data_IF_689104056376
#
_entry.id   IF_689104056376
#
_cell.length_a   1.000
_cell.length_b   1.000
_cell.length_c   1.000
_cell.angle_alpha   90.00
_cell.angle_beta   90.00
_cell.angle_gamma   90.00
#
_symmetry.space_group_name_H-M   'P 1'
#
loop_
_entity.id
_entity.type
_entity.pdbx_description
1 polymer ?
#
# COMPACT_ATOMS: atom_id res chain seq x y z
N UNK A 1 7.42 2.26 3.79
CA UNK A 1 9.03 3.55 3.71
C UNK A 1 9.52 2.81 2.53
N UNK A 2 9.94 3.64 2.00
CA UNK A 2 10.70 3.00 0.56
C UNK A 2 12.65 2.45 0.89
N UNK A 3 12.58 1.56 0.45
CA UNK A 3 13.79 0.65 0.47
C UNK A 3 15.00 1.21 -0.33
N UNK A 4 15.23 2.73 -0.07
CA UNK A 4 16.10 3.55 -0.36
C UNK A 4 17.96 2.29 -0.90
N UNK A 5 18.00 1.65 -0.07
CA UNK A 5 19.17 0.82 -0.52
C UNK A 5 19.15 0.19 -1.75
N UNK A 6 17.93 -0.26 -2.15
CA UNK A 6 17.35 -1.06 -3.31
C UNK A 6 16.49 0.12 -4.24
N UNK A 7 16.65 1.30 -4.18
CA UNK A 7 15.99 2.12 -4.94
C UNK A 7 16.40 2.16 -6.33
N UNK A 8 15.13 2.42 -7.38
CA UNK A 8 15.05 2.15 -9.23
C UNK A 8 16.29 3.60 -8.85
N UNK A 9 16.08 4.11 -10.77
CA UNK A 9 16.52 4.91 -10.68
C UNK A 9 15.50 6.33 -10.76
N UNK A 10 14.50 5.90 -11.18
CA UNK A 10 13.08 7.11 -11.25
C UNK A 10 12.74 7.69 -9.49
N UNK A 11 12.84 6.63 -8.78
CA UNK A 11 12.82 6.94 -7.09
C UNK A 11 14.04 7.98 -6.81
N UNK A 12 15.09 7.57 -7.40
CA UNK A 12 16.78 8.59 -7.11
C UNK A 12 16.51 10.23 -7.35
N UNK A 13 16.17 10.52 -8.46
CA UNK A 13 15.57 11.32 -9.85
C UNK A 13 14.54 11.83 -8.36
N UNK A 14 13.24 11.11 -8.45
CA UNK A 14 12.13 12.32 -7.57
C UNK A 14 12.67 12.31 -6.11
N UNK A 15 13.58 11.88 -5.54
CA UNK A 15 14.49 12.01 -3.94
C UNK A 15 15.35 13.71 -4.87
N UNK A 16 15.88 13.37 -6.04
CA UNK A 16 16.75 14.65 -6.64
C UNK A 16 15.73 16.04 -6.52
N UNK A 17 14.41 15.39 -7.45
CA UNK A 17 13.86 16.97 -7.09
C UNK A 17 13.03 17.33 -6.02
N UNK A 18 12.76 16.39 -4.86
CA UNK A 18 12.64 16.63 -3.85
C UNK A 18 13.34 17.82 -3.23
N UNK A 19 14.66 16.75 -2.92
CA UNK A 19 15.47 17.78 -2.06
C UNK A 19 15.60 19.17 -3.13
N UNK A 20 15.79 19.38 -4.58
CA UNK A 20 16.07 20.59 -5.44
C UNK A 20 15.51 21.66 -4.62
N UNK A 21 14.19 21.20 -4.18
CA UNK A 21 12.88 22.43 -4.56
C UNK A 21 13.22 22.74 -3.01
N UNK A 22 13.28 21.81 -1.96
CA UNK A 22 13.91 22.46 -0.42
C UNK A 22 14.73 23.14 -0.60
N UNK A 23 15.90 22.78 -1.29
CA UNK A 23 17.05 23.51 -1.02
C UNK A 23 16.84 24.60 -1.51
N UNK A 24 16.12 25.55 -2.44
CA UNK A 24 15.52 26.61 -3.02
C UNK A 24 14.75 27.06 -2.19
N UNK A 25 13.90 26.32 -1.56
CA UNK A 25 12.85 26.75 -0.45
C UNK A 25 13.47 27.82 0.70
N UNK A 26 14.40 26.70 1.12
CA UNK A 26 15.24 26.99 2.57
C UNK A 26 16.29 27.70 2.35
N UNK A 27 17.25 28.10 0.99
CA UNK A 27 17.91 28.77 0.94
C UNK A 27 19.41 28.03 1.08
N UNK A 28 19.66 26.60 1.23
CA UNK A 28 20.70 26.23 1.41
C UNK A 28 21.29 26.03 0.34
N UNK A 29 22.79 25.63 -0.29
CA UNK A 29 23.29 24.97 -1.32
C UNK A 29 23.50 23.38 -1.42
N UNK A 30 23.55 22.77 -2.46
CA UNK A 30 23.92 21.40 -2.35
C UNK A 30 24.80 20.92 -1.59
N UNK A 31 26.06 22.21 -1.55
CA UNK A 31 27.67 22.03 -0.30
C UNK A 31 26.92 21.93 1.17
N UNK A 32 25.79 22.24 1.81
CA UNK A 32 25.25 22.11 2.85
C UNK A 32 24.82 20.96 2.88
N UNK A 33 24.01 20.71 2.18
CA UNK A 33 23.43 18.89 1.97
C UNK A 33 24.52 18.13 2.20
N UNK A 34 25.41 18.06 1.27
CA UNK A 34 26.11 16.89 1.31
C UNK A 34 26.75 16.81 2.53
N UNK A 35 27.41 18.04 3.37
CA UNK A 35 28.16 18.21 4.58
C UNK A 35 27.51 17.20 5.30
N UNK A 36 26.31 18.28 5.72
CA UNK A 36 25.37 17.76 6.48
C UNK A 36 24.95 16.02 6.35
N UNK A 37 24.46 15.54 5.52
CA UNK A 37 24.76 14.18 5.44
C UNK A 37 25.30 13.17 5.05
N UNK A 38 26.49 13.82 4.80
CA UNK A 38 27.96 12.65 4.54
C UNK A 38 29.20 12.51 4.86
N UNK A 39 29.06 13.53 5.77
CA UNK A 39 29.99 14.11 7.46
C UNK A 39 31.44 14.46 6.81
N UNK A 40 31.75 14.80 5.46
CA UNK A 40 33.12 15.24 4.40
C UNK A 40 33.02 16.90 4.15
N UNK A 41 34.24 17.50 4.27
CA UNK A 41 34.65 18.67 3.79
C UNK A 41 35.46 18.56 2.69
N UNK A 42 34.27 17.39 1.50
CA UNK A 42 34.55 17.25 0.36
C UNK A 42 33.69 18.21 -0.15
N UNK A 43 34.61 19.74 -0.99
CA UNK A 43 33.80 20.15 -2.05
C UNK A 43 33.42 19.03 -3.01
N UNK A 44 32.32 19.15 -3.24
CA UNK A 44 31.38 18.15 -4.66
C UNK A 44 32.28 18.37 -5.48
N UNK A 45 32.75 17.24 -6.35
CA UNK A 45 33.71 17.67 -7.73
C UNK A 45 32.70 17.94 -8.79
N UNK A 46 32.85 18.38 -10.00
CA UNK A 46 31.78 18.49 -10.46
C UNK A 46 31.37 17.71 -11.42
N UNK A 47 29.99 17.40 -11.53
CA UNK A 47 29.19 16.25 -11.94
C UNK A 47 28.51 15.93 -10.89
N UNK A 48 28.32 15.94 -9.77
CA UNK A 48 27.69 15.22 -8.49
C UNK A 48 25.74 15.67 -8.68
N UNK A 49 25.79 16.53 -8.56
CA UNK A 49 24.13 17.24 -9.01
C UNK A 49 23.94 16.57 -10.48
N UNK A 50 24.56 16.56 -11.15
CA UNK A 50 24.57 16.05 -12.65
C UNK A 50 23.96 14.26 -12.64
N UNK A 51 25.01 13.96 -11.74
CA UNK A 51 24.99 12.61 -11.69
C UNK A 51 23.35 11.89 -10.33
N UNK A 52 22.78 13.06 -9.64
CA UNK A 52 22.04 12.89 -8.65
C UNK A 52 20.68 13.19 -9.52
N UNK A 53 20.88 14.11 -10.40
CA UNK A 53 19.48 14.72 -11.49
C UNK A 53 19.20 13.44 -12.30
N UNK A 54 20.05 12.88 -12.51
CA UNK A 54 19.96 11.65 -13.89
C UNK A 54 19.86 10.62 -13.02
N UNK A 55 19.60 10.21 -11.47
CA UNK A 55 19.20 8.89 -10.73
C UNK A 55 20.82 7.84 -10.74
N UNK A 56 21.82 9.02 -11.44
CA UNK A 56 22.95 7.87 -10.91
C UNK A 56 23.33 8.24 -9.83
N UNK A 57 23.31 8.71 -8.40
CA UNK A 57 24.05 8.90 -7.67
C UNK A 57 23.90 6.98 -7.15
N UNK A 58 25.17 6.59 -5.92
CA UNK A 58 24.86 5.49 -5.57
C UNK A 58 24.19 5.57 -4.62
N UNK A 59 23.14 4.21 -4.14
CA UNK A 59 22.09 4.13 -3.32
C UNK A 59 22.13 4.12 -2.19
N UNK A 60 23.33 3.92 -1.28
CA UNK A 60 24.18 4.24 -0.13
C UNK A 60 23.63 6.16 0.08
N UNK A 61 24.28 6.27 -0.67
CA UNK A 61 23.98 7.73 -0.67
C UNK A 61 22.61 8.47 -1.15
N UNK A 62 21.44 7.77 -1.91
CA UNK A 62 20.09 8.36 -1.58
C UNK A 62 19.79 7.96 -0.57
N UNK A 63 20.43 7.11 0.44
CA UNK A 63 19.60 6.42 1.46
C UNK A 63 20.06 7.53 2.70
N UNK A 64 21.19 7.94 3.03
CA UNK A 64 21.67 8.85 3.67
C UNK A 64 20.69 10.32 3.91
N UNK A 65 20.59 10.40 2.39
CA UNK A 65 20.39 11.81 1.87
C UNK A 65 18.36 12.05 2.43
N UNK A 66 17.79 10.38 1.99
CA UNK A 66 16.75 10.38 2.50
C UNK A 66 16.58 10.86 4.04
N UNK A 67 17.04 9.80 4.49
CA UNK A 67 16.97 9.75 6.27
C UNK A 67 17.59 10.77 6.64
N UNK A 68 17.98 12.07 6.03
CA UNK A 68 18.47 13.22 6.06
C UNK A 68 17.17 13.93 5.93
N UNK A 69 16.68 14.28 5.06
CA UNK A 69 15.14 14.70 4.38
C UNK A 69 14.27 13.80 5.84
N UNK A 70 13.83 12.79 5.97
CA UNK A 70 13.33 12.11 6.92
C UNK A 70 13.34 12.74 8.54
N UNK A 71 14.35 13.02 8.77
CA UNK A 71 14.97 13.54 10.48
C UNK A 71 14.94 15.28 10.22
N UNK A 72 15.23 16.01 9.40
CA UNK A 72 14.89 17.39 9.45
C UNK A 72 13.08 17.90 9.12
N UNK A 73 13.02 17.08 7.46
CA UNK A 73 11.76 17.45 6.96
C UNK A 73 10.71 16.39 7.02
N UNK A 74 9.79 15.60 8.00
CA UNK A 74 9.54 14.41 7.61
C UNK A 74 8.28 15.31 7.62
N UNK A 75 7.40 15.72 7.00
CA UNK A 75 6.36 16.39 6.21
C UNK A 75 6.66 15.66 4.95
N UNK A 76 7.69 16.29 4.05
CA UNK A 76 8.08 16.42 2.98
C UNK A 76 8.29 14.87 2.24
N UNK A 77 9.30 14.53 3.18
CA UNK A 77 9.74 12.60 3.48
C UNK A 77 8.40 12.23 2.96
N UNK A 78 7.65 12.52 3.59
CA UNK A 78 5.82 11.31 3.79
C UNK A 78 5.17 11.80 2.43
N UNK A 79 5.31 12.96 2.10
CA UNK A 79 4.74 13.78 1.06
C UNK A 79 5.42 12.93 0.01
N UNK A 80 6.94 12.95 -0.14
CA UNK A 80 7.81 12.35 -1.06
C UNK A 80 7.35 10.79 -1.13
N UNK A 81 7.34 9.85 -0.40
CA UNK A 81 6.86 8.85 -0.11
C UNK A 81 5.08 8.78 -1.22
N UNK A 82 4.82 9.52 -0.50
CA UNK A 82 3.17 9.27 -0.83
C UNK A 82 3.35 9.47 -2.51
N UNK A 83 3.93 10.59 -2.88
CA UNK A 83 4.06 10.60 -4.72
C UNK A 83 4.44 9.39 -5.21
N UNK A 84 5.72 8.75 -4.57
CA UNK A 84 6.36 7.68 -5.49
C UNK A 84 5.57 6.65 -5.11
N UNK A 85 4.63 6.42 -4.12
CA UNK A 85 3.65 5.22 -4.05
C UNK A 85 2.69 5.08 -4.80
N UNK A 86 2.25 6.79 -5.39
CA UNK A 86 0.95 6.88 -6.67
C UNK A 86 1.72 6.85 -7.78
N UNK A 87 3.08 6.92 -7.94
CA UNK A 87 3.51 7.13 -8.84
C UNK A 87 3.97 5.13 -9.55
N UNK A 88 4.41 4.52 -8.63
CA UNK A 88 4.21 3.20 -8.75
C UNK A 88 2.89 2.61 -9.16
N UNK A 89 2.38 3.11 -8.05
CA UNK A 89 0.78 2.64 -8.46
C UNK A 89 0.16 2.96 -10.05
N UNK A 90 0.23 4.20 -10.51
CA UNK A 90 0.15 4.49 -11.65
C UNK A 90 0.94 3.82 -12.64
N UNK A 91 1.85 3.42 -13.05
CA UNK A 91 2.63 2.49 -14.09
C UNK A 91 2.34 1.13 -13.96
N UNK A 92 1.81 1.03 -12.62
CA UNK A 92 1.35 -0.50 -12.65
C UNK A 92 -0.45 -1.12 -12.86
N UNK A 93 -1.06 0.06 -13.10
CA UNK A 93 -3.02 -0.06 -12.61
C UNK A 93 -3.19 0.79 -14.14
N UNK A 94 -4.20 0.38 -14.68
CA UNK A 94 -5.72 0.47 -15.64
C UNK A 94 -5.72 1.95 -15.15
N UNK A 95 -5.96 2.37 -16.29
CA UNK A 95 -6.75 4.09 -16.00
C UNK A 95 -8.18 3.54 -15.57
N UNK A 96 -9.31 2.70 -15.99
CA UNK A 96 -10.35 2.57 -15.37
C UNK A 96 -10.37 2.64 -13.76
N UNK A 97 -9.58 1.13 -13.68
CA UNK A 97 -9.21 1.24 -12.17
C UNK A 97 -8.60 1.85 -11.45
N UNK A 98 -7.79 2.59 -11.56
CA UNK A 98 -7.42 3.86 -11.08
C UNK A 98 -8.43 4.99 -10.61
N UNK A 99 -9.12 5.05 -11.71
CA UNK A 99 -10.34 6.61 -11.46
C UNK A 99 -11.60 5.78 -10.45
N UNK A 100 -11.51 4.30 -10.73
CA UNK A 100 -12.77 3.58 -9.86
C UNK A 100 -12.44 3.77 -8.28
N UNK A 101 -10.88 3.14 -8.21
CA UNK A 101 -10.67 3.72 -6.90
C UNK A 101 -10.52 4.80 -6.25
N UNK A 102 -10.11 5.86 -7.03
CA UNK A 102 -10.46 7.28 -6.37
C UNK A 102 -12.03 7.36 -5.96
N UNK A 103 -12.67 7.25 -7.08
CA UNK A 103 -14.28 7.56 -6.76
C UNK A 103 -15.15 6.60 -5.68
N UNK A 104 -14.79 5.63 -5.62
CA UNK A 104 -15.89 4.78 -4.99
C UNK A 104 -15.28 4.29 -3.84
N UNK A 105 -13.59 4.13 -3.62
CA UNK A 105 -12.95 3.90 -2.53
C UNK A 105 -13.38 4.48 -1.33
N UNK A 106 -14.13 3.44 -0.15
CA UNK A 106 -14.38 3.80 1.03
C UNK A 106 -13.36 3.27 1.92
N UNK A 107 -12.60 4.02 2.72
CA UNK A 107 -11.92 3.74 3.90
C UNK A 107 -12.04 3.38 4.81
N UNK A 108 -13.79 3.61 5.77
CA UNK A 108 -13.79 3.77 7.09
C UNK A 108 -14.67 2.54 7.56
N UNK A 109 -14.91 1.51 6.23
CA UNK A 109 -15.61 0.40 6.48
C UNK A 109 -14.81 -0.57 6.59
N UNK A 110 -13.56 -0.63 6.77
CA UNK A 110 -12.36 -1.85 6.82
C UNK A 110 -11.48 -1.94 8.17
N UNK A 111 -11.41 -2.19 9.27
CA UNK A 111 -10.19 -2.85 9.97
C UNK A 111 -8.93 -3.98 9.54
N UNK A 112 -8.02 -3.55 9.85
CA UNK A 112 -7.32 -4.96 10.29
C UNK A 112 -7.05 -5.02 11.70
N UNK A 113 -7.43 -6.14 11.94
CA UNK A 113 -7.28 -6.69 12.84
C UNK A 113 -5.96 -7.73 13.16
N UNK A 114 -5.21 -7.66 13.92
CA UNK A 114 -4.19 -8.54 14.69
C UNK A 114 -4.90 -10.12 15.61
N UNK A 115 -4.90 -10.80 15.13
CA UNK A 115 -5.06 -12.06 15.63
C UNK A 115 -4.58 -13.25 16.22
N UNK A 116 -4.55 -12.83 17.57
CA UNK A 116 -2.99 -13.19 18.44
C UNK A 116 -3.81 -14.67 18.58
N UNK A 117 -2.40 -15.79 18.66
CA UNK A 117 -2.81 -16.72 19.19
C UNK A 117 -3.42 -16.98 20.10
N UNK A 118 -4.92 -17.28 20.44
CA UNK A 118 -5.35 -17.11 21.95
C UNK A 118 -4.36 -18.18 23.40
N UNK A 119 -3.38 -17.26 23.93
CA UNK A 119 -3.20 -17.73 24.96
C UNK A 119 -2.65 -16.22 25.85
N UNK A 120 -3.17 -16.08 27.15
CA UNK A 120 -2.68 -15.49 27.70
C UNK A 120 -2.04 -14.56 27.98
N UNK A 121 -2.72 -12.94 28.02
CA UNK A 121 -1.65 -11.70 28.38
C UNK A 121 -2.88 -10.56 28.74
N UNK A 122 -3.39 -10.59 30.35
CA UNK A 122 -3.61 -9.13 30.97
C UNK A 122 -3.16 -8.08 30.68
N UNK A 123 -4.66 -7.46 29.75
CA UNK A 123 -4.82 -6.07 29.19
C UNK A 123 -3.26 -5.86 28.39
N UNK A 124 -4.08 -5.59 27.20
CA UNK A 124 -2.71 -4.59 26.33
C UNK A 124 -3.48 -3.22 26.55
N UNK A 125 -2.92 -1.84 26.50
CA UNK A 125 -2.55 -0.75 26.44
C UNK A 125 -3.69 -0.42 25.11
N UNK A 126 -4.89 0.48 25.44
CA UNK A 126 -5.13 1.06 24.15
C UNK A 126 -4.47 2.04 23.67
N UNK A 127 -4.17 2.14 22.94
CA UNK A 127 -3.12 3.14 22.12
C UNK A 127 -4.54 4.18 21.25
N UNK A 128 -4.91 4.96 21.63
CA UNK A 128 -5.65 6.16 21.24
C UNK A 128 -4.75 5.98 19.79
N UNK A 129 -6.00 6.65 18.67
CA UNK A 129 -6.10 6.81 17.35
C UNK A 129 -4.92 6.85 16.62
N UNK A 130 -4.81 5.94 15.26
CA UNK A 130 -3.39 6.32 14.25
C UNK A 130 -3.86 7.59 13.16
N UNK A 131 -3.39 8.09 13.13
CA UNK A 131 -3.21 9.41 12.21
C UNK A 131 -2.30 8.99 10.40
N UNK A 132 -1.98 7.43 10.95
CA UNK A 132 -1.57 6.84 9.79
C UNK A 132 -1.62 5.11 9.94
N UNK A 133 -2.21 4.41 9.30
CA UNK A 133 -2.66 3.55 9.33
C UNK A 133 -2.12 2.12 9.96
N UNK A 134 -2.99 0.80 10.28
CA UNK A 134 -2.04 0.30 11.81
C UNK A 134 -0.75 -0.66 11.45
N UNK A 135 0.49 -0.23 11.74
CA UNK A 135 1.20 -1.05 11.43
C UNK A 135 0.98 -2.34 11.65
N UNK A 136 1.53 -3.06 10.80
CA UNK A 136 1.87 -4.66 11.23
C UNK A 136 2.95 -5.40 10.91
N UNK A 137 3.62 -6.51 12.24
CA UNK A 137 4.77 -6.91 12.06
C UNK A 137 4.98 -7.80 11.49
N UNK A 138 5.89 -8.17 10.50
CA UNK A 138 6.32 -9.42 9.94
C UNK A 138 5.78 -10.50 10.70
N UNK A 139 5.21 -11.53 9.77
CA UNK A 139 4.84 -12.62 10.52
C UNK A 139 3.67 -12.57 11.49
N UNK A 140 2.82 -11.26 11.50
CA UNK A 140 2.11 -11.68 12.78
C UNK A 140 1.03 -11.87 11.94
N UNK A 141 -0.22 -12.66 12.57
CA UNK A 141 -1.30 -13.22 12.31
C UNK A 141 -2.01 -11.92 12.55
N UNK A 142 -3.04 -11.77 11.35
CA UNK A 142 -3.58 -10.78 11.44
C UNK A 142 -5.32 -10.94 10.22
N UNK A 143 -6.12 -10.54 10.19
CA UNK A 143 -7.65 -10.05 9.24
C UNK A 143 -7.77 -8.98 9.51
N UNK A 144 -9.45 -8.94 8.83
CA UNK A 144 -10.24 -7.55 8.36
C UNK A 144 -11.45 -7.84 9.33
N UNK A 145 -11.94 -6.82 10.42
CA UNK A 145 -13.04 -6.88 10.31
C UNK A 145 -13.62 -5.82 9.42
N UNK A 146 -14.97 -6.30 8.74
CA UNK A 146 -15.40 -5.36 7.28
C UNK A 146 -16.62 -5.03 7.87
N UNK A 147 -17.20 -4.06 7.76
CA UNK A 147 -18.44 -3.40 7.77
C UNK A 147 -19.30 -3.01 6.67
N UNK A 148 -20.06 -4.15 5.81
CA UNK A 148 -20.59 -4.63 5.20
C UNK A 148 -22.31 -3.57 5.18
N UNK A 149 -22.51 -2.74 4.02
CA UNK A 149 -23.89 -1.94 4.04
C UNK A 149 -24.89 -3.03 3.52
N UNK A 150 -24.03 -4.08 2.50
CA UNK A 150 -25.21 -5.07 1.55
C UNK A 150 -24.86 -6.29 2.18
N UNK A 151 -26.07 -7.25 1.81
CA UNK A 151 -25.60 -8.72 1.95
C UNK A 151 -25.25 -9.05 0.45
N UNK A 152 -24.14 -10.13 0.14
CA UNK A 152 -24.05 -9.96 -1.19
C UNK A 152 -22.52 -11.18 -1.14
N UNK A 153 -21.66 -11.37 -1.91
CA UNK A 153 -20.58 -11.61 -2.32
C UNK A 153 -18.81 -10.88 -2.13
N UNK A 154 -17.75 -10.73 -1.53
CA UNK A 154 -16.77 -10.58 -1.43
C UNK A 154 -16.01 -10.97 -2.19
N UNK A 155 -14.83 -10.68 -2.28
CA UNK A 155 -13.64 -10.01 -3.92
C UNK A 155 -12.82 -9.58 -2.91
N UNK A 156 -11.75 -10.11 -2.91
CA UNK A 156 -10.61 -8.85 -2.33
C UNK A 156 -9.36 -9.09 -3.25
N UNK A 157 -8.59 -8.02 -2.86
CA UNK A 157 -7.62 -7.62 -4.01
C UNK A 157 -6.67 -7.10 -3.00
N UNK A 158 -5.21 -7.32 -3.19
CA UNK A 158 -4.16 -6.23 -2.17
C UNK A 158 -3.03 -6.04 -3.70
N UNK A 159 -2.95 -4.61 -3.11
CA UNK A 159 -1.91 -3.84 -3.59
C UNK A 159 -0.43 -4.29 -2.76
N UNK A 160 0.52 -4.47 -3.25
CA UNK A 160 2.34 -4.65 -3.27
C UNK A 160 2.88 -4.42 -4.05
N UNK A 161 4.20 -3.48 -3.85
CA UNK A 161 4.84 -2.98 -4.34
C UNK A 161 4.20 -2.20 -6.18
N UNK A 162 3.45 -1.99 -6.06
CA UNK A 162 2.60 -1.18 -7.24
C UNK A 162 1.70 -2.05 -8.01
N UNK A 163 2.07 -3.79 -7.81
CA UNK A 163 1.40 -4.47 -8.49
C UNK A 163 -0.03 -4.95 -7.78
N UNK A 164 -1.37 -5.82 -7.92
CA UNK A 164 -2.29 -5.75 -7.94
C UNK A 164 -2.66 -7.54 -7.83
N UNK A 165 -2.88 -8.22 -6.47
CA UNK A 165 -3.04 -9.72 -6.33
C UNK A 165 -4.15 -10.05 -5.92
N UNK A 166 -4.97 -10.99 -6.31
CA UNK A 166 -5.60 -12.02 -5.91
C UNK A 166 -5.23 -12.11 -3.74
N UNK A 167 -6.43 -11.77 -3.43
CA UNK A 167 -6.35 -11.63 -2.13
C UNK A 167 -7.50 -13.48 -1.46
N UNK A 168 -7.48 -14.08 -1.35
CA UNK A 168 -8.15 -15.45 -0.55
C UNK A 168 -8.72 -14.53 0.17
N UNK A 169 -10.40 -15.33 0.19
CA UNK A 169 -11.40 -15.40 1.57
C UNK A 169 -11.58 -15.99 2.10
N UNK A 170 -11.02 -17.41 1.64
CA UNK A 170 -11.03 -18.35 2.12
C UNK A 170 -9.89 -19.61 1.72
N UNK A 171 -9.68 -20.68 2.39
CA UNK A 171 -8.19 -22.09 1.85
C UNK A 171 -8.29 -22.35 0.63
N UNK A 172 -10.02 -22.43 0.18
CA UNK A 172 -10.19 -22.84 -1.39
C UNK A 172 -10.91 -21.77 -2.26
N UNK A 173 -11.12 -20.61 -2.01
CA UNK A 173 -11.89 -19.70 -2.11
C UNK A 173 -11.16 -17.85 -3.02
N UNK A 174 -11.56 -17.07 -3.58
CA UNK A 174 -11.30 -16.04 -3.79
C UNK A 174 -12.33 -14.92 -3.08
N UNK A 175 -13.72 -15.74 -2.96
CA UNK A 175 -14.54 -14.90 -2.81
C UNK A 175 -15.11 -15.81 -1.17
N UNK A 176 -16.26 -14.67 -0.64
CA UNK A 176 -17.08 -15.66 0.17
C UNK A 176 -18.22 -14.49 0.91
N UNK A 177 -18.71 -15.02 1.16
CA UNK A 177 -20.74 -14.79 1.43
C UNK A 177 -20.29 -13.66 2.40
N UNK A 178 -21.01 -12.25 2.37
CA UNK A 178 -20.95 -11.27 3.35
C UNK A 178 -22.51 -10.71 3.58
N UNK A 179 -22.81 -10.39 5.22
CA UNK A 179 -24.14 -10.24 5.41
C UNK A 179 -23.94 -8.58 5.87
N UNK A 180 -24.60 -8.27 5.67
CA UNK A 180 -24.99 -6.14 6.79
C UNK A 180 -24.55 -6.42 7.86
N UNK A 181 -23.47 -5.42 8.70
CA UNK A 181 -22.64 -5.08 9.20
C UNK A 181 -21.45 -5.91 9.55
N UNK A 182 -20.81 -5.99 10.37
CA UNK A 182 -19.40 -5.95 11.07
C UNK A 182 -19.10 -7.47 10.99
N UNK A 183 -18.37 -7.75 10.25
CA UNK A 183 -17.84 -9.12 9.79
C UNK A 183 -16.83 -9.38 9.88
N UNK A 184 -15.92 -10.36 10.02
CA UNK A 184 -14.75 -10.83 9.62
C UNK A 184 -14.41 -11.81 8.67
N UNK A 185 -12.87 -11.50 8.04
CA UNK A 185 -12.71 -12.25 6.48
C UNK A 185 -10.96 -12.48 6.78
N UNK A 186 -10.15 -12.92 6.18
CA UNK A 186 -10.86 -14.40 5.96
C UNK A 186 -11.32 -15.36 6.92
N UNK A 187 -12.14 -16.31 6.33
CA UNK A 187 -13.16 -17.45 7.22
C UNK A 187 -12.10 -18.72 6.55
N UNK A 188 -12.07 -19.34 7.33
CA UNK A 188 -11.87 -21.24 8.01
C UNK A 188 -13.12 -21.50 6.67
N UNK A 189 -12.99 -22.54 6.13
CA UNK A 189 -14.40 -23.37 5.71
C UNK A 189 -15.11 -24.13 6.24
N UNK A 190 -16.04 -23.73 6.17
CA UNK A 190 -17.14 -24.05 6.58
C UNK A 190 -17.66 -23.64 8.20
N UNK A 191 -16.76 -22.69 8.26
CA UNK A 191 -17.31 -21.85 9.77
C UNK A 191 -17.52 -20.40 9.88
N UNK A 192 -18.01 -19.83 10.56
CA UNK A 192 -17.39 -18.37 10.91
C UNK A 192 -16.04 -17.74 11.66
N UNK A 193 -15.31 -18.83 11.89
CA UNK A 193 -14.26 -18.49 12.57
C UNK A 193 -13.14 -18.03 11.33
N UNK A 194 -12.13 -16.65 12.00
CA UNK A 194 -11.57 -15.97 11.44
C UNK A 194 -10.27 -17.18 11.11
N UNK A 195 -9.86 -16.75 9.77
CA UNK A 195 -8.54 -17.43 8.74
C UNK A 195 -7.37 -16.60 8.67
N UNK A 196 -6.60 -16.35 9.70
CA UNK A 196 -5.52 -15.91 9.76
C UNK A 196 -4.53 -15.58 8.29
N UNK A 197 -4.50 -14.16 8.33
CA UNK A 197 -2.98 -14.03 7.48
C UNK A 197 -2.48 -13.57 7.54
N UNK A 198 -1.30 -13.81 6.89
CA UNK A 198 0.29 -13.15 7.83
C UNK A 198 1.08 -12.88 5.86
N UNK A 199 1.54 -11.38 6.18
CA UNK A 199 2.61 -11.11 5.55
C UNK A 199 4.36 -11.55 5.24
N UNK A 200 5.00 -12.13 4.48
CA UNK A 200 6.46 -12.04 5.32
C UNK A 200 7.34 -12.31 4.08
N UNK A 201 6.46 -11.67 3.03
CA UNK A 201 7.64 -11.49 1.24
C UNK A 201 8.19 -10.12 1.67
N UNK A 202 6.97 -9.34 1.73
CA UNK A 202 7.27 -7.30 0.80
C UNK A 202 7.18 -6.68 2.49
N UNK A 203 8.06 -6.07 2.64
CA UNK A 203 7.53 -4.83 3.96
C UNK A 203 7.43 -3.64 2.61
N UNK A 204 7.07 -2.53 3.86
CA UNK A 204 6.33 -0.99 3.64
C UNK A 204 4.64 -1.31 3.57
N UNK A 205 3.83 -1.13 2.66
CA UNK A 205 3.09 -0.07 2.20
C UNK A 205 2.01 -1.16 1.40
N UNK A 206 0.80 -1.76 1.76
CA UNK A 206 0.22 -2.17 1.27
C UNK A 206 -1.19 -2.05 1.00
N UNK A 207 -1.97 -2.05 0.19
CA UNK A 207 -3.38 -1.51 -0.33
C UNK A 207 -4.21 -2.90 0.03
N UNK A 208 -5.31 -3.04 0.32
CA UNK A 208 -6.44 -4.00 0.21
C UNK A 208 -7.16 -3.60 0.05
N UNK A 209 -8.37 -3.91 -1.02
CA UNK A 209 -9.13 -3.47 -1.62
C UNK A 209 -10.39 -4.59 -1.46
N UNK A 210 -12.04 -4.60 -1.25
CA UNK A 210 -12.95 -5.38 -0.96
C UNK A 210 -14.02 -4.95 -1.83
N UNK A 211 -14.38 -5.48 -2.90
CA UNK A 211 -15.01 -5.68 -3.91
C UNK A 211 -16.50 -6.21 -3.26
N UNK A 212 -17.61 -5.63 -2.86
CA UNK A 212 -18.71 -6.65 -2.97
C UNK A 212 -20.32 -6.13 -2.87
N UNK A 213 -20.68 -6.96 -3.71
CA UNK A 213 -21.90 -7.12 -4.67
C UNK A 213 -22.73 -8.75 -4.65
N UNK A 214 -23.80 -8.04 -5.60
CA UNK A 214 -24.30 -9.52 -5.94
C UNK A 214 -23.80 -10.49 -6.32
N UNK A 215 -24.41 -11.66 -6.39
CA UNK A 215 -22.78 -12.70 -6.74
C UNK A 215 -22.93 -13.17 -8.80
N UNK A 216 -24.12 -12.57 -9.24
CA UNK A 216 -24.21 -12.40 -10.55
C UNK A 216 -22.59 -11.21 -10.65
N UNK A 217 -22.29 -10.52 -9.97
CA UNK A 217 -21.80 -9.31 -10.48
C UNK A 217 -19.85 -9.63 -10.05
N UNK A 218 -19.90 -10.57 -8.90
CA UNK A 218 -18.76 -10.78 -8.38
C UNK A 218 -18.39 -12.72 -9.14
N UNK A 219 -19.37 -13.77 -9.08
CA UNK A 219 -18.88 -14.49 -9.44
C UNK A 219 -18.13 -14.85 -10.83
N UNK A 220 -18.52 -13.74 -12.30
CA UNK A 220 -17.48 -13.78 -13.80
C UNK A 220 -16.15 -13.15 -12.92
N UNK A 221 -16.14 -12.43 -12.05
CA UNK A 221 -14.78 -11.59 -11.74
C UNK A 221 -13.59 -12.55 -11.22
N UNK A 222 -13.97 -14.00 -10.80
CA UNK A 222 -13.42 -15.02 -10.44
C UNK A 222 -12.59 -15.76 -10.99
N UNK A 223 -13.08 -15.79 -12.76
CA UNK A 223 -12.19 -16.50 -13.78
C UNK A 223 -11.24 -15.22 -14.62
N UNK A 224 -11.19 -13.99 -14.10
CA UNK A 224 -10.32 -12.85 -14.81
C UNK A 224 -9.22 -12.30 -13.40
N UNK A 225 -9.71 -13.09 -12.03
CA UNK A 225 -8.54 -12.61 -11.40
C UNK A 225 -7.79 -13.74 -11.42
N UNK A 226 -6.39 -13.23 -11.28
CA UNK A 226 -5.18 -14.71 -11.84
C UNK A 226 -4.86 -14.69 -10.17
N UNK A 227 -4.66 -16.37 -9.64
CA UNK A 227 -4.08 -16.71 -8.63
C UNK A 227 -2.56 -16.96 -8.58
N UNK A 228 -2.05 -16.13 -7.71
CA UNK A 228 -0.52 -16.33 -7.36
C UNK A 228 0.22 -15.65 -8.92
N UNK A 229 -0.02 -15.10 -9.44
CA UNK A 229 0.76 -13.78 -10.11
C UNK A 229 -0.37 -12.25 -10.15
N UNK A 230 1.01 -11.15 -10.54
CA UNK A 230 0.42 -9.87 -10.72
C UNK A 230 -0.95 -10.24 -11.66
N UNK A 231 -1.99 -9.28 -10.90
CA UNK A 231 -2.78 -8.69 -12.24
C UNK A 231 -2.33 -7.86 -13.80
N UNK A 232 -3.05 -7.69 -14.63
CA UNK A 232 -2.44 -6.78 -15.59
C UNK A 232 -3.09 -5.70 -15.97
N UNK A 233 -2.92 -4.24 -16.00
CA UNK A 233 -4.05 -3.18 -16.00
C UNK A 233 -4.93 -3.78 -16.86
N UNK A 234 -4.71 -4.33 -17.65
CA UNK A 234 -6.17 -4.61 -18.52
C UNK A 234 -7.65 -5.51 -17.92
N UNK A 235 -6.53 -6.12 -17.12
CA UNK A 235 -7.65 -7.22 -15.71
C UNK A 235 -8.40 -6.44 -14.84
N UNK A 236 -7.53 -5.33 -14.37
CA UNK A 236 -8.12 -4.56 -13.29
C UNK A 236 -8.68 -3.47 -14.20
N UNK A 237 -8.69 -3.06 -15.35
CA UNK A 237 -9.64 -2.07 -16.23
C UNK A 237 -11.18 -2.76 -16.10
N UNK A 238 -11.10 -4.21 -16.43
CA UNK A 238 -12.18 -4.66 -16.81
C UNK A 238 -12.99 -4.84 -15.48
N UNK A 239 -12.16 -5.51 -14.19
CA UNK A 239 -13.17 -5.27 -13.00
C UNK A 239 -13.72 -4.12 -12.89
N UNK A 240 -13.04 -3.12 -12.94
CA UNK A 240 -13.81 -1.63 -12.28
C UNK A 240 -15.04 -1.23 -13.78
N UNK A 241 -14.63 -2.10 -15.08
CA UNK A 241 -15.86 -1.32 -16.27
C UNK A 241 -17.16 -2.53 -15.71
N UNK A 242 -16.96 -3.93 -15.25
CA UNK A 242 -17.89 -4.61 -14.72
C UNK A 242 -18.79 -4.30 -13.29
N UNK A 243 -17.78 -3.37 -12.45
CA UNK A 243 -18.86 -2.94 -11.62
C UNK A 243 -19.72 -1.65 -11.79
N UNK A 244 -18.99 -1.12 -12.24
CA UNK A 244 -19.84 0.43 -13.34
C UNK A 244 -20.88 0.01 -14.20
N UNK A 245 -20.70 -0.98 -14.74
CA UNK A 245 -21.79 -1.39 -15.93
C UNK A 245 -22.96 -2.43 -14.95
N UNK A 246 -22.94 -2.73 -13.53
CA UNK A 246 -23.69 -3.10 -13.11
C UNK A 246 -24.86 -2.61 -13.00
N UNK A 247 -26.01 -3.23 -12.81
CA UNK A 247 -27.25 -2.64 -12.38
C UNK A 247 -27.53 -2.64 -11.07
N UNK A 248 -27.47 -3.70 -10.19
CA UNK A 248 -27.47 -4.08 -8.84
C UNK A 248 -26.75 -3.01 -7.78
N UNK A 249 -27.20 -3.19 -6.16
CA UNK A 249 -26.13 -2.32 -5.77
C UNK A 249 -24.67 -2.75 -5.29
N UNK A 250 -23.95 -2.54 -5.35
CA UNK A 250 -22.28 -2.66 -4.77
C UNK A 250 -21.70 -2.08 -4.08
N UNK A 251 -20.60 -1.77 -3.47
CA UNK A 251 -19.47 -1.13 -2.32
C UNK A 251 -18.06 -1.77 -2.60
N UNK A 252 -17.25 -0.92 -2.56
CA UNK A 252 -16.21 -0.81 -2.33
C UNK A 252 -15.47 -0.42 -0.90
N UNK A 253 -14.92 -1.37 -0.46
CA UNK A 253 -14.18 -0.73 0.88
C UNK A 253 -13.21 -0.97 0.74
N UNK A 254 -11.87 0.13 1.26
CA UNK A 254 -10.36 0.24 0.63
C UNK A 254 -9.38 0.20 2.80
N UNK A 255 -8.64 -0.21 2.75
CA UNK A 255 -7.80 0.24 4.10
C UNK A 255 -6.34 -0.04 3.13
N UNK A 256 -5.28 0.67 3.76
CA UNK A 256 -3.72 0.67 3.44
C UNK A 256 -3.32 0.48 4.97
N UNK A 257 -2.46 -0.63 4.61
CA UNK A 257 -1.51 -1.05 6.09
C UNK A 257 -0.02 -0.72 5.53
N UNK A 258 0.42 -0.95 6.58
CA UNK A 258 2.01 -0.70 7.10
C UNK A 258 2.76 -2.05 7.35
N UNK A 259 3.87 -2.65 6.82
CA UNK A 259 4.46 -3.99 7.21
C UNK A 259 5.26 -3.59 7.56
N UNK A 260 5.54 -3.93 8.54
CA UNK A 260 7.89 -4.26 9.32
C UNK A 260 8.08 -4.89 9.74
N UNK A 261 9.33 -5.36 9.63
CA UNK A 261 9.90 -5.95 9.63
C UNK A 261 10.68 -5.52 11.43
#
# INVERSE_FOLDING_TARGET
>A
MIDWLAASVAQRQALYRAVKRLLDEEGLSWGDLYRDTLGQDYPPGHGYEDNFRAGRIARKKAHAIYNWLDERYPARAKALEAALADEDERQHTGEHWRRFLSEHGRYARVRAVLLRDADLGIVSFARGEPLAGPVIPFGASFGFEIDSPIAGMALALQAVGGAWYALPLREDALTDVVLPGVQMLPRQLGSDTPYPLSEEAHDGRHGFVFLIGQAEVIAPLVSIVPVGRPMAPAELDQIADQFLAAETEWHMLRINLMFRA
#
